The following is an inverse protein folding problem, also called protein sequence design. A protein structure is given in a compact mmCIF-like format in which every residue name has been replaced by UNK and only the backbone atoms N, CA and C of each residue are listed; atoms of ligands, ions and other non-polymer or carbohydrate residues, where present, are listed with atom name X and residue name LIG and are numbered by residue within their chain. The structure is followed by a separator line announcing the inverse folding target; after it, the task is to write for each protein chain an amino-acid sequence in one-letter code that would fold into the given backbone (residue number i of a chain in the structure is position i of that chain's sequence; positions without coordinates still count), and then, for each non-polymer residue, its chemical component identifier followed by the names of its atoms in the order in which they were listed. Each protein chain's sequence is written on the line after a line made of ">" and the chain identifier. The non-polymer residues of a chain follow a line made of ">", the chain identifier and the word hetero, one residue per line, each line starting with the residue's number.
data_IF_728123737170
#
_entry.id   IF_728123737170
#
_cell.length_a   1.000
_cell.length_b   1.000
_cell.length_c   1.000
_cell.angle_alpha   90.00
_cell.angle_beta   90.00
_cell.angle_gamma   90.00
#
_symmetry.space_group_name_H-M   'P 1'
#
loop_
_entity.id
_entity.type
_entity.pdbx_description
1 polymer ?
#
# COMPACT_ATOMS: atom_id res chain seq x y z
N UNK A 1 70.29 -19.48 24.90
CA UNK A 1 69.50 -20.39 26.26
C UNK A 1 67.92 -19.28 26.02
N UNK A 2 67.21 -20.06 25.37
CA UNK A 2 66.44 -21.09 25.13
C UNK A 2 65.68 -21.55 24.39
N UNK A 3 65.40 -22.77 23.49
CA UNK A 3 64.63 -22.83 22.00
C UNK A 3 63.21 -23.24 23.08
N UNK A 4 61.65 -22.84 22.33
CA UNK A 4 60.76 -22.97 22.74
C UNK A 4 59.88 -24.52 23.09
N UNK A 5 58.93 -24.37 23.47
CA UNK A 5 57.65 -25.55 23.55
C UNK A 5 56.72 -26.00 22.27
N UNK A 6 56.38 -26.81 21.26
CA UNK A 6 56.04 -27.39 20.22
C UNK A 6 54.52 -28.10 20.69
N UNK A 7 53.57 -27.51 19.87
CA UNK A 7 52.40 -28.01 19.05
C UNK A 7 51.95 -29.51 19.41
N UNK A 8 50.45 -29.82 19.62
CA UNK A 8 49.73 -30.80 20.45
C UNK A 8 47.96 -30.60 20.19
N UNK A 9 47.38 -31.56 19.85
CA UNK A 9 46.14 -30.95 19.57
C UNK A 9 44.75 -31.31 19.76
N UNK A 10 43.90 -30.65 19.50
CA UNK A 10 42.18 -31.10 19.81
C UNK A 10 41.65 -29.99 20.18
N UNK A 11 40.33 -29.77 20.30
CA UNK A 11 39.34 -29.93 19.51
C UNK A 11 38.80 -29.04 18.51
N UNK A 12 37.98 -28.82 17.67
CA UNK A 12 37.21 -28.28 16.94
C UNK A 12 35.68 -28.18 17.28
N UNK A 13 34.89 -27.21 17.86
CA UNK A 13 33.55 -26.89 18.23
C UNK A 13 32.63 -26.70 16.92
N UNK A 14 32.63 -27.92 16.47
CA UNK A 14 31.26 -27.79 15.34
C UNK A 14 31.46 -27.29 14.10
N UNK A 15 31.53 -28.06 12.92
CA UNK A 15 30.65 -27.28 11.90
C UNK A 15 29.31 -27.25 11.99
N UNK A 16 28.58 -26.68 12.19
CA UNK A 16 26.96 -25.79 11.96
C UNK A 16 26.67 -27.23 11.02
N UNK A 17 25.59 -27.80 11.25
CA UNK A 17 24.82 -28.39 10.24
C UNK A 17 24.04 -27.76 9.68
N UNK A 18 24.36 -27.29 8.63
CA UNK A 18 23.29 -26.74 7.63
C UNK A 18 21.76 -27.35 7.66
N UNK A 19 21.28 -26.96 8.20
CA UNK A 19 19.47 -27.44 7.92
C UNK A 19 19.14 -27.82 6.72
N UNK A 20 18.93 -28.90 6.43
CA UNK A 20 18.07 -29.11 5.25
C UNK A 20 16.82 -28.07 4.77
N UNK A 21 16.63 -27.48 4.01
CA UNK A 21 15.61 -26.21 3.50
C UNK A 21 14.71 -27.43 2.87
N UNK A 22 13.55 -27.51 3.60
CA UNK A 22 12.00 -28.49 3.17
C UNK A 22 12.01 -27.70 1.48
N UNK A 23 12.40 -28.36 0.50
CA UNK A 23 11.93 -27.91 -0.95
C UNK A 23 9.91 -28.01 -0.95
N UNK A 24 9.59 -27.91 0.39
CA UNK A 24 7.98 -27.50 0.06
C UNK A 24 7.20 -26.66 1.40
N UNK A 25 8.45 -26.22 1.71
CA UNK A 25 7.48 -25.34 2.73
C UNK A 25 7.53 -25.95 4.05
N UNK A 26 7.04 -27.09 4.29
CA UNK A 26 6.31 -27.10 5.35
C UNK A 26 7.55 -27.67 7.04
N UNK A 27 7.08 -27.26 8.10
CA UNK A 27 7.91 -27.49 9.29
C UNK A 27 8.37 -29.00 9.71
N UNK A 28 9.00 -29.52 9.93
CA UNK A 28 9.09 -31.00 10.02
C UNK A 28 8.58 -30.91 11.77
N UNK A 29 7.67 -32.15 12.23
CA UNK A 29 7.25 -32.20 13.64
C UNK A 29 7.71 -32.49 14.76
N UNK A 30 9.34 -32.97 14.41
CA UNK A 30 10.17 -32.84 15.83
C UNK A 30 10.56 -31.63 15.93
N UNK A 31 10.42 -30.52 15.16
CA UNK A 31 10.65 -29.18 15.18
C UNK A 31 9.52 -28.69 16.26
N UNK A 32 8.27 -29.50 16.32
CA UNK A 32 7.28 -28.55 17.31
C UNK A 32 7.02 -29.43 18.64
N UNK A 33 8.28 -30.68 18.67
CA UNK A 33 7.35 -30.62 20.22
C UNK A 33 8.76 -30.76 20.77
N UNK A 34 9.51 -29.64 20.33
CA UNK A 34 10.63 -29.59 21.39
C UNK A 34 10.25 -27.80 21.72
N UNK A 35 9.55 -27.52 21.27
CA UNK A 35 8.16 -26.00 21.61
C UNK A 35 7.87 -26.27 23.43
N UNK A 36 7.00 -27.33 23.30
CA UNK A 36 6.07 -27.97 24.52
C UNK A 36 6.91 -28.75 25.38
N UNK A 37 7.55 -28.16 26.66
CA UNK A 37 7.69 -28.55 27.63
C UNK A 37 8.32 -27.78 28.77
N UNK A 38 7.66 -27.85 30.11
CA UNK A 38 8.56 -27.66 31.48
C UNK A 38 7.70 -28.42 32.36
N UNK A 39 8.15 -27.99 33.89
CA UNK A 39 8.91 -26.82 34.71
C UNK A 39 10.26 -27.51 35.12
N UNK A 40 10.95 -26.89 35.56
CA UNK A 40 11.97 -27.00 36.68
C UNK A 40 11.52 -26.49 38.15
N UNK A 41 11.94 -27.87 39.21
CA UNK A 41 11.21 -27.30 40.39
C UNK A 41 12.73 -27.02 41.65
N UNK A 42 12.36 -26.04 42.74
CA UNK A 42 13.41 -25.92 43.54
C UNK A 42 14.14 -24.69 44.23
N UNK A 43 14.26 -24.12 45.20
CA UNK A 43 14.55 -23.01 46.19
C UNK A 43 14.61 -21.49 45.81
N UNK A 44 14.37 -21.04 46.46
CA UNK A 44 13.90 -20.93 47.95
C UNK A 44 13.08 -19.39 48.57
N UNK A 45 12.72 -19.41 49.80
CA UNK A 45 12.33 -18.51 50.86
C UNK A 45 12.21 -16.92 50.26
N UNK A 46 11.17 -16.39 50.66
CA UNK A 46 10.93 -15.62 51.82
C UNK A 46 9.68 -15.35 52.69
N UNK A 47 9.43 -14.66 53.66
CA UNK A 47 7.51 -14.40 53.97
C UNK A 47 7.27 -12.88 53.40
N UNK A 48 6.20 -12.60 53.50
CA UNK A 48 5.07 -13.14 54.70
C UNK A 48 3.41 -12.73 53.94
N UNK A 49 2.42 -12.49 54.25
CA UNK A 49 1.30 -13.31 55.33
C UNK A 49 0.23 -13.71 54.43
N UNK A 50 -0.86 -13.99 55.63
CA UNK A 50 -2.08 -14.23 55.84
C UNK A 50 -3.25 -13.75 54.97
N UNK A 51 -4.34 -14.71 54.47
CA UNK A 51 -5.33 -14.96 54.45
C UNK A 51 -6.58 -15.85 54.52
N UNK A 52 -7.44 -16.68 55.85
CA UNK A 52 -7.59 -17.76 55.33
C UNK A 52 -8.79 -17.72 54.71
N UNK A 53 -9.18 -19.28 54.41
CA UNK A 53 -10.80 -19.27 53.76
C UNK A 53 -11.29 -20.97 54.30
N UNK A 54 -12.52 -20.97 54.24
CA UNK A 54 -13.12 -22.04 54.31
C UNK A 54 -14.55 -22.20 53.35
N UNK A 55 -14.75 -23.85 52.21
CA UNK A 55 -14.63 -25.16 52.69
C UNK A 55 -15.05 -25.53 51.38
N UNK A 56 -14.72 -26.37 51.01
CA UNK A 56 -15.33 -28.19 50.32
C UNK A 56 -15.64 -27.89 49.14
N UNK A 57 -15.07 -28.68 48.43
CA UNK A 57 -16.07 -29.04 47.03
C UNK A 57 -16.99 -30.26 46.90
N UNK A 58 -17.54 -30.86 46.10
CA UNK A 58 -17.47 -31.04 44.27
C UNK A 58 -18.71 -30.58 43.59
N UNK A 59 -18.18 -30.83 42.14
CA UNK A 59 -19.23 -30.59 41.02
C UNK A 59 -19.35 -31.97 39.91
N UNK A 60 -19.43 -32.21 38.95
CA UNK A 60 -19.70 -31.23 37.76
C UNK A 60 -20.48 -31.87 36.61
N UNK A 61 -21.02 -31.29 35.88
CA UNK A 61 -20.86 -31.79 34.21
C UNK A 61 -22.72 -31.72 33.77
N UNK A 62 -22.89 -31.54 32.28
CA UNK A 62 -24.07 -30.65 32.13
C UNK A 62 -25.27 -31.72 31.34
N UNK A 63 -26.20 -31.25 30.85
CA UNK A 63 -27.91 -31.73 30.34
C UNK A 63 -27.66 -31.77 29.28
N UNK A 64 -27.69 -33.02 28.25
CA UNK A 64 -27.96 -33.44 26.86
C UNK A 64 -29.84 -33.80 27.36
N UNK A 65 -30.35 -33.41 26.64
CA UNK A 65 -32.27 -33.79 26.39
C UNK A 65 -31.90 -35.05 25.34
N UNK A 66 -32.63 -36.44 26.28
CA UNK A 66 -32.52 -37.44 25.26
C UNK A 66 -34.20 -37.51 24.35
N UNK A 67 -34.19 -38.02 23.76
CA UNK A 67 -35.38 -38.56 22.74
C UNK A 67 -36.67 -39.79 22.91
N UNK A 68 -38.18 -39.87 23.07
CA UNK A 68 -38.58 -40.71 22.81
C UNK A 68 -39.05 -41.47 24.22
N UNK A 69 -40.56 -42.45 24.81
CA UNK A 69 -40.90 -42.40 23.06
C UNK A 69 -42.67 -41.70 23.47
N UNK A 70 -43.97 -42.59 22.46
CA UNK A 70 -44.93 -42.62 22.58
C UNK A 70 -45.98 -44.05 23.90
N UNK A 71 -46.70 -44.24 24.47
CA UNK A 71 -48.12 -44.20 24.32
C UNK A 71 -48.57 -44.10 25.07
N UNK A 72 -50.17 -44.36 25.45
CA UNK A 72 -51.54 -44.22 24.36
C UNK A 72 -52.63 -43.18 25.04
N UNK A 73 -53.47 -42.90 24.42
CA UNK A 73 -54.75 -42.10 24.65
C UNK A 73 -55.56 -42.61 25.64
N UNK A 74 -56.28 -41.53 26.35
CA UNK A 74 -57.61 -41.30 26.28
C UNK A 74 -58.81 -40.38 26.33
N UNK A 75 -59.97 -40.67 25.54
CA UNK A 75 -60.42 -39.26 24.59
C UNK A 75 -61.08 -38.65 25.31
N UNK A 76 -61.36 -37.15 25.62
CA UNK A 76 -62.56 -36.70 25.94
C UNK A 76 -63.03 -35.75 24.67
N UNK A 77 -64.05 -35.20 24.11
CA UNK A 77 -64.38 -34.56 22.74
C UNK A 77 -64.74 -33.02 23.48
N UNK A 78 -63.85 -32.37 22.16
CA UNK A 78 -64.88 -30.83 22.04
C UNK A 78 -65.06 -30.62 20.72
N UNK A 79 -66.29 -30.26 20.01
CA UNK A 79 -66.71 -29.96 18.67
C UNK A 79 -65.63 -29.07 18.41
N UNK A 80 -64.67 -29.50 16.85
CA UNK A 80 -64.08 -28.00 16.36
C UNK A 80 -64.05 -28.42 15.22
N UNK A 81 -64.84 -27.18 14.50
CA UNK A 81 -64.90 -27.36 12.90
C UNK A 81 -64.14 -27.36 12.12
N UNK A 82 -63.82 -28.38 11.74
CA UNK A 82 -62.48 -28.50 10.18
C UNK A 82 -63.08 -27.99 9.58
N UNK A 83 -62.77 -26.66 9.25
CA UNK A 83 -62.90 -26.07 8.00
C UNK A 83 -62.11 -26.72 6.63
N UNK A 84 -62.50 -27.79 5.90
CA UNK A 84 -62.00 -28.43 4.99
C UNK A 84 -61.70 -27.40 4.03
N UNK A 85 -60.60 -26.77 3.64
CA UNK A 85 -59.92 -26.13 2.44
C UNK A 85 -60.40 -26.53 1.14
N UNK A 86 -61.77 -26.41 0.64
CA UNK A 86 -62.29 -26.27 -0.53
C UNK A 86 -62.19 -24.84 -1.47
N UNK A 87 -60.92 -24.37 -1.54
CA UNK A 87 -60.48 -23.49 -2.44
C UNK A 87 -58.97 -23.40 -3.19
N UNK A 88 -59.18 -24.17 -4.92
CA UNK A 88 -58.00 -23.77 -5.10
C UNK A 88 -58.02 -22.02 -5.28
N UNK A 89 -56.61 -21.50 -5.59
CA UNK A 89 -56.37 -19.96 -5.88
C UNK A 89 -57.47 -19.75 -6.52
N UNK A 90 -58.37 -18.57 -6.31
CA UNK A 90 -59.28 -17.81 -7.11
C UNK A 90 -58.83 -17.44 -8.45
N UNK A 91 -59.51 -16.86 -9.34
CA UNK A 91 -58.85 -16.44 -10.74
C UNK A 91 -57.73 -15.55 -10.35
N UNK A 92 -58.66 -14.43 -9.47
CA UNK A 92 -57.77 -12.83 -8.94
C UNK A 92 -56.65 -13.45 -8.22
N UNK A 93 -56.62 -14.34 -6.97
CA UNK A 93 -55.25 -15.02 -6.46
C UNK A 93 -54.48 -15.43 -7.35
N UNK A 94 -54.21 -16.16 -8.18
CA UNK A 94 -53.67 -16.55 -9.48
C UNK A 94 -53.28 -15.44 -10.53
N UNK A 95 -54.25 -14.02 -10.55
CA UNK A 95 -53.86 -13.50 -11.03
C UNK A 95 -52.31 -12.19 -10.34
N UNK A 96 -52.98 -12.11 -8.84
CA UNK A 96 -52.07 -11.26 -7.70
C UNK A 96 -50.74 -12.14 -8.28
N UNK A 97 -50.66 -13.68 -8.18
CA UNK A 97 -49.50 -14.58 -7.69
C UNK A 97 -49.04 -13.98 -9.07
N UNK A 98 -49.47 -14.33 -10.06
CA UNK A 98 -49.11 -14.00 -11.64
C UNK A 98 -47.94 -12.55 -11.62
N UNK A 99 -49.07 -11.44 -11.27
CA UNK A 99 -48.30 -9.69 -11.45
C UNK A 99 -47.28 -10.25 -10.26
N UNK A 100 -47.05 -10.88 -8.95
CA UNK A 100 -45.96 -10.60 -7.81
C UNK A 100 -44.64 -11.58 -8.66
N UNK A 101 -45.20 -12.59 -9.20
CA UNK A 101 -44.18 -13.34 -9.94
C UNK A 101 -43.60 -12.66 -11.08
N UNK A 102 -43.64 -11.61 -12.15
CA UNK A 102 -43.84 -11.01 -12.80
C UNK A 102 -43.24 -9.23 -13.20
N UNK A 103 -43.50 -9.36 -11.33
CA UNK A 103 -42.58 -8.10 -10.54
C UNK A 103 -41.46 -8.30 -10.13
N UNK A 104 -41.30 -9.69 -9.89
CA UNK A 104 -40.02 -10.19 -9.38
C UNK A 104 -38.73 -10.58 -10.20
N UNK A 105 -39.62 -11.07 -11.40
CA UNK A 105 -39.20 -11.46 -12.48
C UNK A 105 -38.45 -10.01 -13.47
N UNK A 106 -39.49 -9.20 -13.41
CA UNK A 106 -39.14 -7.52 -13.89
C UNK A 106 -37.94 -7.03 -12.83
N UNK A 107 -37.96 -6.92 -11.92
CA UNK A 107 -36.87 -6.82 -10.56
C UNK A 107 -35.85 -7.34 -11.25
N UNK A 108 -35.65 -8.53 -10.83
CA UNK A 108 -35.03 -9.48 -11.45
C UNK A 108 -34.03 -9.00 -12.59
N UNK A 109 -34.97 -9.00 -13.25
CA UNK A 109 -34.27 -8.55 -14.59
C UNK A 109 -33.56 -6.94 -15.06
N UNK A 110 -34.49 -6.14 -14.15
CA UNK A 110 -34.18 -4.81 -14.08
C UNK A 110 -32.85 -4.30 -13.01
N UNK A 111 -32.56 -5.66 -12.44
CA UNK A 111 -31.46 -6.25 -11.28
C UNK A 111 -30.34 -6.22 -12.20
N UNK A 112 -30.63 -7.57 -13.16
CA UNK A 112 -29.36 -8.16 -13.87
C UNK A 112 -28.84 -7.26 -14.90
N UNK A 113 -30.02 -6.43 -15.65
CA UNK A 113 -29.99 -5.20 -16.47
C UNK A 113 -29.19 -4.48 -16.28
N UNK A 114 -28.85 -3.77 -14.59
CA UNK A 114 -28.24 -2.65 -14.05
C UNK A 114 -27.13 -3.12 -14.82
N UNK A 115 -25.79 -2.38 -15.37
CA UNK A 115 -24.64 -2.39 -15.70
C UNK A 115 -24.25 -3.13 -14.24
N UNK A 116 -24.08 -4.40 -13.97
CA UNK A 116 -22.70 -4.16 -13.09
C UNK A 116 -21.73 -3.61 -13.15
N UNK A 117 -21.51 -2.39 -11.73
CA UNK A 117 -20.44 -1.99 -12.09
C UNK A 117 -18.67 -1.97 -11.99
N UNK A 118 -18.77 -2.36 -13.20
CA UNK A 118 -17.97 -1.82 -14.54
C UNK A 118 -18.26 -0.51 -14.17
N UNK A 119 -17.66 0.48 -13.42
CA UNK A 119 -17.61 1.92 -13.79
C UNK A 119 -17.11 2.18 -15.04
N UNK A 120 -17.73 1.81 -16.75
CA UNK A 120 -17.21 2.62 -17.60
C UNK A 120 -17.49 4.19 -17.03
N UNK A 121 -15.98 4.14 -16.50
CA UNK A 121 -15.61 5.89 -16.78
C UNK A 121 -16.07 6.22 -18.52
N UNK A 122 -16.41 7.08 -18.82
CA UNK A 122 -16.85 7.67 -20.55
C UNK A 122 -15.22 8.21 -20.51
N UNK A 123 -15.03 7.70 -21.24
CA UNK A 123 -13.51 8.01 -22.22
C UNK A 123 -13.26 9.83 -22.11
N UNK A 124 -12.55 9.64 -20.94
CA UNK A 124 -12.23 11.09 -20.44
C UNK A 124 -11.28 11.35 -21.63
N UNK A 125 -11.46 12.42 -22.10
CA UNK A 125 -10.61 12.92 -23.50
C UNK A 125 -9.23 13.14 -22.42
N UNK A 126 -7.54 12.28 -22.95
CA UNK A 126 -6.86 12.84 -21.80
C UNK A 126 -6.74 14.39 -21.00
N UNK A 127 -7.16 13.73 -20.10
CA UNK A 127 -6.86 14.96 -19.22
C UNK A 127 -5.32 15.34 -19.01
N UNK A 128 -5.33 16.10 -19.69
CA UNK A 128 -3.87 16.67 -19.78
C UNK A 128 -3.00 16.88 -18.30
N UNK A 129 -2.24 16.00 -17.78
CA UNK A 129 -1.76 16.15 -16.34
C UNK A 129 -0.93 17.44 -16.53
N UNK A 130 -1.78 18.31 -15.68
CA UNK A 130 -1.79 19.57 -15.41
C UNK A 130 -0.48 19.49 -14.16
N UNK A 131 1.09 19.87 -14.70
CA UNK A 131 1.86 19.40 -13.93
C UNK A 131 1.97 19.87 -12.02
N UNK A 132 2.65 19.83 -11.30
CA UNK A 132 2.97 20.95 -10.40
C UNK A 132 3.87 21.80 -10.90
N UNK A 133 3.45 23.03 -10.97
CA UNK A 133 4.39 24.43 -11.70
C UNK A 133 5.62 24.24 -10.52
N UNK A 134 6.26 23.44 -10.28
CA UNK A 134 7.42 23.43 -9.84
C UNK A 134 8.75 23.68 -9.90
N UNK A 135 8.46 24.21 -11.41
CA UNK A 135 9.67 24.42 -12.03
C UNK A 135 10.60 25.77 -11.90
N UNK A 136 11.32 25.58 -11.22
CA UNK A 136 12.62 26.77 -10.67
C UNK A 136 13.82 27.02 -11.18
N UNK A 137 13.36 27.98 -12.40
CA UNK A 137 14.68 28.46 -12.95
C UNK A 137 15.55 29.47 -11.89
N UNK A 138 16.39 29.97 -12.37
CA UNK A 138 16.88 30.39 -11.43
C UNK A 138 16.56 32.26 -11.76
N UNK A 139 15.84 32.46 -12.61
CA UNK A 139 14.96 33.81 -12.78
C UNK A 139 13.98 33.75 -11.88
N UNK A 140 13.11 32.39 -11.70
CA UNK A 140 11.65 32.35 -11.09
C UNK A 140 11.45 32.73 -9.58
N UNK A 141 12.80 32.61 -8.71
CA UNK A 141 12.91 32.29 -7.88
C UNK A 141 13.36 33.62 -6.97
N UNK A 142 11.97 34.24 -6.30
CA UNK A 142 11.48 35.04 -5.72
C UNK A 142 11.81 34.36 -4.10
N UNK A 143 13.04 35.13 -3.65
CA UNK A 143 14.12 35.25 -2.35
C UNK A 143 14.32 33.56 -2.09
N UNK A 144 15.53 33.47 -2.56
CA UNK A 144 15.87 31.75 -2.07
C UNK A 144 17.11 31.01 -2.56
N UNK A 145 17.72 31.42 -3.85
CA UNK A 145 18.91 31.03 -4.26
C UNK A 145 19.90 29.55 -4.25
N UNK A 146 18.70 28.65 -4.24
CA UNK A 146 19.90 26.81 -4.25
C UNK A 146 20.09 26.96 -2.66
N UNK A 147 20.38 25.77 -2.28
CA UNK A 147 20.76 25.42 -1.23
C UNK A 147 22.39 25.12 -1.28
N UNK A 148 23.49 24.65 -0.88
CA UNK A 148 24.87 24.70 -0.67
C UNK A 148 24.84 23.33 -2.12
N UNK A 149 25.80 23.47 -3.09
CA UNK A 149 25.97 22.20 -4.04
C UNK A 149 26.84 21.37 -3.13
N UNK A 150 26.05 19.94 -3.58
CA UNK A 150 27.20 18.67 -2.92
C UNK A 150 26.57 18.30 -1.64
N UNK A 151 25.53 19.37 -0.70
CA UNK A 151 24.93 18.49 0.47
C UNK A 151 24.59 16.84 0.15
N UNK A 152 24.46 16.26 0.83
CA UNK A 152 24.30 15.24 0.92
C UNK A 152 24.10 14.36 -0.46
N UNK A 153 25.35 14.80 -0.65
CA UNK A 153 25.84 13.99 -2.36
C UNK A 153 26.92 13.04 -1.73
N UNK A 154 26.68 11.65 -2.19
CA UNK A 154 27.95 10.74 -2.17
C UNK A 154 28.92 10.28 -3.49
N UNK A 155 29.73 9.67 -3.46
CA UNK A 155 30.96 9.61 -4.70
C UNK A 155 30.44 8.88 -6.11
N UNK A 156 29.84 7.91 -5.74
CA UNK A 156 29.01 6.96 -6.68
C UNK A 156 27.33 6.85 -6.57
N UNK A 157 27.01 6.30 -7.44
CA UNK A 157 25.17 5.93 -6.94
C UNK A 157 25.00 4.60 -6.06
N UNK A 158 24.08 5.20 -5.22
CA UNK A 158 24.19 4.67 -3.90
C UNK A 158 23.18 3.62 -4.13
N UNK A 159 22.68 2.92 -5.42
CA UNK A 159 21.82 1.87 -4.85
C UNK A 159 22.05 1.44 -6.65
N UNK A 160 21.84 0.27 -7.30
CA UNK A 160 21.20 0.18 -8.41
C UNK A 160 19.73 -0.66 -8.79
N UNK A 161 19.26 -0.49 -9.91
CA UNK A 161 17.97 -0.86 -9.99
C UNK A 161 17.98 -2.61 -10.29
N UNK A 162 16.75 -3.20 -9.64
CA UNK A 162 16.66 -4.57 -9.67
C UNK A 162 17.06 -4.71 -11.16
N UNK A 163 17.03 -6.20 -11.47
CA UNK A 163 17.35 -6.41 -12.49
C UNK A 163 16.03 -7.11 -13.36
N UNK A 164 15.89 -6.66 -14.43
CA UNK A 164 14.77 -6.41 -15.41
C UNK A 164 14.50 -7.93 -15.67
N UNK A 165 13.03 -8.74 -15.90
CA UNK A 165 12.73 -10.21 -15.95
C UNK A 165 12.87 -9.92 -17.61
N UNK A 166 11.96 -9.01 -18.08
CA UNK A 166 11.84 -8.62 -19.65
C UNK A 166 12.28 -7.15 -19.69
N UNK A 167 12.45 -6.68 -20.70
CA UNK A 167 13.09 -5.23 -21.79
C UNK A 167 11.75 -5.10 -22.30
N UNK A 168 10.95 -4.02 -21.91
CA UNK A 168 9.77 -2.97 -22.96
C UNK A 168 9.91 -1.75 -23.22
N UNK A 169 9.45 -1.00 -24.09
CA UNK A 169 9.54 0.08 -24.72
C UNK A 169 7.73 0.58 -23.92
N UNK A 170 7.28 0.12 -22.97
CA UNK A 170 5.62 0.65 -22.86
C UNK A 170 6.04 1.17 -21.96
N UNK A 171 6.92 2.37 -22.01
CA UNK A 171 7.23 3.58 -20.77
C UNK A 171 7.22 4.83 -21.72
N UNK A 172 6.72 6.26 -20.67
CA UNK A 172 7.05 7.42 -21.49
C UNK A 172 7.79 8.25 -20.25
N UNK A 173 8.90 9.14 -20.62
CA UNK A 173 9.37 9.99 -19.64
C UNK A 173 8.37 11.35 -19.34
N UNK A 174 8.25 12.02 -18.77
CA UNK A 174 7.75 13.66 -18.37
C UNK A 174 8.81 14.38 -19.28
N UNK A 175 7.84 15.42 -20.02
CA UNK A 175 8.45 16.31 -20.69
C UNK A 175 9.94 17.02 -20.12
N UNK A 176 10.85 17.07 -20.60
CA UNK A 176 12.14 17.35 -19.74
C UNK A 176 12.05 18.95 -19.98
N UNK A 177 12.21 19.78 -18.86
CA UNK A 177 12.25 21.13 -19.11
C UNK A 177 13.12 21.81 -19.82
N UNK A 178 14.17 21.36 -20.19
CA UNK A 178 14.76 22.05 -21.38
C UNK A 178 15.26 21.36 -22.84
N UNK A 179 15.15 21.87 -23.71
CA UNK A 179 15.20 21.34 -24.59
C UNK A 179 17.14 20.89 -25.03
N UNK A 180 17.95 20.53 -24.03
CA UNK A 180 19.31 20.12 -23.80
C UNK A 180 19.67 18.73 -23.64
N UNK A 181 18.39 18.43 -22.90
CA UNK A 181 18.17 16.71 -22.18
C UNK A 181 16.77 16.29 -23.04
N UNK A 182 16.86 15.23 -23.20
CA UNK A 182 15.41 14.26 -23.66
C UNK A 182 14.80 14.33 -22.77
N UNK A 183 15.41 14.10 -21.35
CA UNK A 183 14.66 13.64 -19.94
C UNK A 183 15.82 13.87 -18.83
N UNK A 184 14.59 14.29 -18.03
CA UNK A 184 15.88 14.76 -16.83
C UNK A 184 15.33 13.95 -15.58
N UNK A 185 16.29 13.22 -14.37
CA UNK A 185 16.17 12.50 -13.74
C UNK A 185 16.56 12.74 -11.75
N UNK A 186 15.95 11.84 -11.29
CA UNK A 186 17.09 12.51 -9.82
C UNK A 186 18.41 12.11 -9.51
N UNK A 187 19.37 12.73 -8.82
CA UNK A 187 20.82 12.20 -8.83
C UNK A 187 20.63 11.20 -8.02
N UNK A 188 21.15 10.04 -8.75
CA UNK A 188 21.35 8.73 -7.65
C UNK A 188 22.02 8.61 -6.96
N UNK A 189 22.79 9.65 -6.80
CA UNK A 189 24.41 9.74 -6.02
C UNK A 189 23.79 10.27 -4.85
N UNK A 190 22.33 10.96 -4.89
CA UNK A 190 21.85 11.72 -3.44
C UNK A 190 20.31 11.18 -3.15
N UNK A 191 20.05 10.95 -1.77
CA UNK A 191 19.02 10.38 -1.15
C UNK A 191 17.88 11.00 -1.09
N UNK A 192 16.71 10.16 -2.03
CA UNK A 192 15.54 10.83 -1.69
C UNK A 192 14.94 10.91 -0.24
N UNK A 193 15.00 12.14 0.02
CA UNK A 193 14.02 12.68 1.46
C UNK A 193 12.75 12.91 1.52
N UNK A 194 12.15 12.11 2.32
CA UNK A 194 10.36 11.96 2.23
C UNK A 194 10.00 12.37 3.30
N UNK A 195 9.14 12.83 3.97
CA UNK A 195 7.92 13.24 4.68
C UNK A 195 6.13 13.11 4.86
N UNK A 196 5.69 12.69 5.56
CA UNK A 196 4.41 11.91 5.85
C UNK A 196 3.06 13.35 6.64
N UNK A 197 2.38 13.83 5.76
CA UNK A 197 1.94 15.21 6.03
C UNK A 197 0.45 13.72 7.09
N UNK A 198 0.38 13.55 8.35
CA UNK A 198 -0.59 12.21 8.31
C UNK A 198 -1.56 12.90 9.19
N UNK A 199 -2.16 14.40 8.74
CA UNK A 199 -3.27 14.70 8.99
C UNK A 199 -4.36 14.37 8.10
N UNK A 200 -5.56 14.07 8.68
CA UNK A 200 -6.36 13.40 7.43
C UNK A 200 -6.08 11.97 7.10
N UNK A 201 -4.97 11.58 6.72
CA UNK A 201 -4.82 10.27 6.63
C UNK A 201 -5.54 9.00 6.94
N UNK A 202 -5.77 8.10 6.16
CA UNK A 202 -6.48 7.15 6.30
C UNK A 202 -6.37 5.91 7.66
N UNK A 203 -6.32 5.11 8.39
CA UNK A 203 -5.99 4.18 8.79
C UNK A 203 -5.32 3.45 8.52
N UNK A 204 -3.61 2.92 9.02
CA UNK A 204 -2.81 2.08 8.22
C UNK A 204 -2.13 2.91 6.71
N UNK A 205 -2.69 4.12 6.16
CA UNK A 205 -2.36 4.06 5.00
C UNK A 205 -0.47 4.32 5.25
N UNK A 206 0.12 4.83 6.15
CA UNK A 206 1.38 4.72 6.26
C UNK A 206 2.00 4.00 5.77
N UNK A 207 1.53 2.71 6.09
CA UNK A 207 2.24 1.61 5.60
C UNK A 207 2.50 1.07 4.56
N UNK A 208 1.14 1.99 3.67
CA UNK A 208 1.42 1.32 2.04
C UNK A 208 1.89 2.43 1.42
N UNK A 209 2.29 3.71 2.03
CA UNK A 209 3.13 4.49 1.91
C UNK A 209 4.84 3.92 1.51
N UNK A 210 5.28 3.31 3.21
CA UNK A 210 6.26 2.62 2.75
C UNK A 210 6.46 1.61 1.93
N UNK A 211 5.39 0.64 2.13
CA UNK A 211 5.47 -0.37 0.50
C UNK A 211 6.06 -0.02 -0.33
N UNK A 212 5.17 1.14 -0.95
CA UNK A 212 5.28 1.61 -2.54
C UNK A 212 6.82 2.48 -2.68
N UNK A 213 7.36 3.02 -1.67
CA UNK A 213 8.25 3.96 -1.84
C UNK A 213 9.40 2.60 -1.74
N UNK A 214 9.23 1.36 -1.14
CA UNK A 214 10.25 0.61 -1.41
C UNK A 214 10.28 -0.26 -2.81
N UNK A 215 9.21 -0.76 -3.82
CA UNK A 215 8.92 -0.57 -4.71
C UNK A 215 9.73 -0.33 -6.04
N UNK A 216 9.43 1.39 -5.55
CA UNK A 216 9.82 2.41 -6.24
C UNK A 216 11.32 2.38 -6.13
N UNK A 217 12.02 2.07 -5.24
CA UNK A 217 13.36 2.13 -4.61
C UNK A 217 13.98 0.85 -5.37
N UNK A 218 13.42 0.11 -4.87
CA UNK A 218 13.65 -1.69 -5.70
C UNK A 218 14.05 -1.39 -7.16
N UNK A 219 13.40 -0.70 -7.81
CA UNK A 219 12.86 -0.62 -9.73
C UNK A 219 13.93 0.59 -9.99
N UNK A 220 14.05 1.48 -9.58
CA UNK A 220 15.04 2.42 -9.27
C UNK A 220 16.59 2.59 -9.00
N UNK A 221 16.90 1.95 -7.84
CA UNK A 221 18.17 1.50 -7.44
C UNK A 221 17.84 3.07 -6.20
N UNK A 222 17.36 4.31 -6.79
CA UNK A 222 17.22 5.31 -5.52
C UNK A 222 16.89 5.08 -4.43
N UNK A 223 17.69 5.70 -3.72
CA UNK A 223 17.63 5.48 -2.37
C UNK A 223 16.75 6.24 -1.52
N UNK A 224 15.57 6.35 -0.32
CA UNK A 224 14.79 6.85 -0.14
C UNK A 224 14.86 7.04 1.54
N UNK A 225 14.55 8.30 2.06
CA UNK A 225 15.09 7.99 3.33
C UNK A 225 13.75 8.55 3.84
N UNK A 226 13.09 8.35 4.95
CA UNK A 226 11.91 8.47 5.72
C UNK A 226 11.91 9.96 6.59
N UNK A 227 11.96 10.75 6.65
CA UNK A 227 11.83 11.82 7.86
C UNK A 227 11.35 12.19 8.93
N UNK A 228 10.06 11.11 9.13
CA UNK A 228 9.00 11.36 10.21
C UNK A 228 7.65 12.09 9.34
N UNK A 229 6.99 12.74 10.03
CA UNK A 229 5.68 13.02 9.80
C UNK A 229 6.06 15.01 9.99
N UNK A 230 5.39 15.65 8.95
CA UNK A 230 5.32 16.94 9.21
C UNK A 230 4.04 17.76 9.11
N UNK A 231 4.19 18.96 9.21
CA UNK A 231 3.08 19.78 8.90
C UNK A 231 2.48 20.58 8.14
N UNK A 232 3.26 20.41 7.32
CA UNK A 232 3.56 21.34 5.70
C UNK A 232 2.22 20.52 5.03
N UNK A 233 1.55 21.46 4.23
CA UNK A 233 0.01 21.44 3.59
C UNK A 233 0.82 21.19 1.95
N UNK A 234 0.42 20.97 1.30
CA UNK A 234 0.64 20.60 -0.26
C UNK A 234 0.00 21.57 -0.36
N UNK A 235 0.88 22.54 -2.06
CA UNK A 235 0.59 23.59 -2.34
C UNK A 235 0.49 23.37 -3.99
N UNK A 236 0.19 24.32 -5.16
CA UNK A 236 0.23 24.42 -6.33
C UNK A 236 1.35 24.49 -6.96
N UNK A 237 2.17 25.75 -6.02
CA UNK A 237 3.44 26.18 -6.29
C UNK A 237 4.69 26.35 -5.22
N UNK A 238 4.74 25.10 -4.58
CA UNK A 238 5.56 24.22 -3.58
C UNK A 238 6.97 24.63 -3.87
N UNK A 239 7.76 25.61 -2.89
CA UNK A 239 9.02 25.67 -3.15
C UNK A 239 10.11 24.74 -2.86
N UNK A 240 10.79 23.89 -4.16
CA UNK A 240 12.29 22.90 -3.73
C UNK A 240 12.66 23.13 -2.44
N UNK A 241 13.47 24.65 -2.48
CA UNK A 241 14.25 24.70 -1.05
C UNK A 241 13.18 25.47 -0.41
N UNK A 242 13.74 25.20 1.28
CA UNK A 242 12.85 25.61 2.23
C UNK A 242 13.51 25.69 3.52
N UNK A 243 14.68 26.24 3.59
CA UNK A 243 15.44 26.60 4.71
C UNK A 243 15.16 26.82 6.05
N UNK A 244 13.95 27.70 6.31
CA UNK A 244 13.34 27.69 7.51
C UNK A 244 12.71 26.48 8.21
N UNK A 245 12.48 25.74 6.86
CA UNK A 245 11.60 24.60 7.49
C UNK A 245 12.23 23.19 7.80
N UNK A 246 13.39 23.00 6.71
CA UNK A 246 14.19 21.48 6.68
C UNK A 246 15.47 21.84 6.05
N UNK A 247 16.53 22.88 6.43
CA UNK A 247 17.40 23.57 6.60
C UNK A 247 18.05 23.60 5.31
N UNK A 248 19.70 23.73 5.28
CA UNK A 248 19.95 24.31 3.45
C UNK A 248 20.35 22.99 3.12
N UNK A 249 19.09 22.34 2.29
CA UNK A 249 19.28 21.42 1.48
C UNK A 249 17.97 21.60 0.66
N UNK A 250 17.45 20.50 -0.25
CA UNK A 250 16.37 20.56 -0.93
C UNK A 250 15.36 19.55 0.06
N UNK A 251 13.64 20.27 -0.06
CA UNK A 251 13.09 19.56 0.32
C UNK A 251 12.73 18.56 0.01
N UNK A 252 12.05 17.87 1.30
CA UNK A 252 11.82 16.47 1.14
C UNK A 252 10.93 16.57 -0.07
N UNK A 253 10.48 15.50 -0.43
CA UNK A 253 9.79 14.91 -0.99
C UNK A 253 8.53 15.17 0.06
N UNK A 254 7.37 16.12 -0.29
CA UNK A 254 5.80 16.15 0.77
C UNK A 254 5.03 14.61 0.12
N UNK A 255 4.49 13.57 1.04
CA UNK A 255 3.54 13.05 0.94
C UNK A 255 2.63 13.35 1.86
N UNK A 256 1.26 14.16 1.05
CA UNK A 256 0.06 14.70 1.49
C UNK A 256 -0.91 14.01 1.54
N UNK A 257 -1.97 14.05 2.32
CA UNK A 257 -3.10 13.56 2.44
C UNK A 257 -4.04 15.06 2.56
N UNK A 258 -5.07 14.53 1.71
CA UNK A 258 -5.98 16.14 1.21
C UNK A 258 -6.84 15.74 0.73
N UNK A 259 -8.05 16.43 0.26
CA UNK A 259 -9.35 16.19 -0.15
C UNK A 259 -9.57 17.63 -1.21
N UNK A 260 -11.05 17.82 -2.21
CA UNK A 260 -10.57 18.49 -2.98
C UNK A 260 -11.57 19.85 -3.09
N UNK A 261 -11.64 20.38 -1.32
CA UNK A 261 -11.89 21.64 -0.74
C UNK A 261 -10.07 22.12 -0.50
N UNK A 262 -9.60 22.14 -0.16
CA UNK A 262 -7.99 21.96 -0.11
C UNK A 262 -7.43 21.77 -1.18
N UNK A 263 -7.28 21.10 -2.02
CA UNK A 263 -6.71 21.11 -3.16
C UNK A 263 -7.67 21.10 -4.66
N UNK A 264 -8.12 21.57 -4.98
CA UNK A 264 -9.17 21.78 -6.11
C UNK A 264 -8.91 20.62 -7.67
N UNK A 265 -7.66 20.29 -7.93
CA UNK A 265 -6.90 19.00 -8.94
C UNK A 265 -7.52 17.95 -8.29
N UNK A 266 -7.43 17.48 -6.88
CA UNK A 266 -8.02 16.22 -6.84
C UNK A 266 -9.79 16.32 -6.89
N UNK A 267 -10.49 17.44 -7.64
CA UNK A 267 -11.93 17.03 -7.84
C UNK A 267 -12.46 15.93 -8.86
N UNK A 268 -13.06 15.36 -8.42
CA UNK A 268 -13.66 14.36 -9.31
C UNK A 268 -13.36 13.12 -9.53
N UNK A 269 -12.75 12.60 -10.69
CA UNK A 269 -12.02 11.06 -10.73
C UNK A 269 -10.68 10.82 -10.34
N UNK A 270 -9.92 12.28 -9.49
CA UNK A 270 -8.58 12.35 -9.49
C UNK A 270 -8.27 11.83 -8.44
N UNK A 271 -7.60 10.65 -7.81
CA UNK A 271 -7.60 10.41 -6.89
C UNK A 271 -6.14 10.46 -5.89
N UNK A 272 -5.43 10.35 -7.12
CA UNK A 272 -4.10 10.95 -6.37
C UNK A 272 -3.45 12.08 -7.39
N UNK A 273 -2.67 12.56 -7.32
CA UNK A 273 -1.66 13.53 -8.12
C UNK A 273 0.06 13.48 -7.68
N UNK A 274 1.27 13.11 -8.21
CA UNK A 274 1.91 13.08 -8.38
C UNK A 274 2.96 14.02 -9.19
N UNK A 275 4.16 14.63 -8.22
CA UNK A 275 4.84 15.48 -9.48
C UNK A 275 6.07 16.09 -8.50
N UNK A 276 7.54 16.52 -9.60
CA UNK A 276 8.79 17.01 -9.35
C UNK A 276 8.69 18.03 -9.21
N UNK A 277 9.33 18.94 -8.45
CA UNK A 277 9.93 19.90 -8.05
C UNK A 277 11.66 19.86 -9.05
N UNK A 278 11.49 20.68 -10.02
CA UNK A 278 13.33 20.73 -10.60
C UNK A 278 13.86 21.87 -10.54
N UNK A 279 15.30 21.76 -11.03
CA UNK A 279 16.29 22.71 -10.74
C UNK A 279 17.29 22.82 -11.70
N UNK A 280 17.93 23.68 -12.61
CA UNK A 280 18.73 23.78 -13.20
C UNK A 280 19.97 24.53 -12.93
N UNK A 281 21.47 24.05 -12.86
CA UNK A 281 22.53 24.67 -13.04
C UNK A 281 23.90 24.31 -13.56
N UNK A 282 24.39 25.04 -13.92
CA UNK A 282 25.91 24.46 -14.89
C UNK A 282 25.37 24.13 -16.08
N UNK A 283 23.86 24.05 -16.69
CA UNK A 283 23.45 23.66 -18.33
C UNK A 283 22.96 22.05 -17.89
N UNK A 284 22.93 21.74 -16.76
CA UNK A 284 22.17 20.44 -16.02
C UNK A 284 21.38 21.26 -15.04
N UNK A 285 20.36 19.81 -15.81
CA UNK A 285 18.70 19.87 -14.87
C UNK A 285 18.68 18.69 -14.49
N UNK A 286 18.07 18.86 -13.15
CA UNK A 286 17.33 17.02 -12.82
C UNK A 286 16.17 17.35 -11.82
N UNK A 287 15.58 16.44 -11.35
CA UNK A 287 14.62 16.46 -10.34
C UNK A 287 15.27 16.55 -8.62
N UNK A 288 14.93 17.72 -8.14
CA UNK A 288 15.19 17.60 -6.80
C UNK A 288 14.63 18.03 -5.80
N UNK A 289 13.05 18.08 -5.59
CA UNK A 289 11.62 17.75 -4.81
C UNK A 289 10.36 17.00 -5.69
N UNK A 290 9.93 17.06 -4.79
CA UNK A 290 8.24 16.97 -4.98
C UNK A 290 7.56 16.67 -4.12
N UNK A 291 6.18 16.52 -4.59
CA UNK A 291 4.97 16.23 -3.28
C UNK A 291 4.14 15.42 -3.81
N UNK A 292 3.28 14.36 -3.53
CA UNK A 292 1.90 13.44 -3.52
C UNK A 292 0.71 13.80 -2.95
N UNK A 293 -0.09 14.17 -4.01
CA UNK A 293 -1.21 14.46 -2.78
C UNK A 293 -2.11 13.31 -3.19
N UNK A 294 -2.99 12.91 -2.41
CA UNK A 294 -3.92 11.62 -2.34
C UNK A 294 -4.97 11.97 -1.41
N UNK A 295 -6.38 11.74 -2.05
CA UNK A 295 -7.88 12.27 -1.71
C UNK A 295 -8.11 11.13 -1.10
N UNK A 296 -8.30 12.00 0.56
CA UNK A 296 -8.90 11.32 1.85
C UNK A 296 -10.05 10.53 1.42
N UNK A 297 -11.18 11.39 1.04
CA UNK A 297 -12.51 10.69 0.59
C UNK A 297 -12.56 9.32 0.36
N UNK A 298 -11.90 9.75 -0.96
CA UNK A 298 -11.45 8.62 -1.97
C UNK A 298 -10.49 7.20 -1.28
N UNK A 299 -9.39 7.60 -0.86
CA UNK A 299 -9.40 6.19 0.13
C UNK A 299 -9.65 5.82 0.91
N UNK A 300 -10.37 6.89 1.40
CA UNK A 300 -11.61 5.83 2.99
C UNK A 300 -12.50 4.89 1.73
N UNK A 301 -12.84 5.22 0.73
CA UNK A 301 -14.41 4.07 0.53
C UNK A 301 -12.94 3.17 0.04
N UNK A 302 -12.18 2.95 -0.74
CA UNK A 302 -11.01 2.47 -1.18
C UNK A 302 -10.38 1.63 -0.40
N UNK A 303 -10.12 2.03 0.87
CA UNK A 303 -9.72 1.01 2.00
C UNK A 303 -10.87 -0.27 2.66
N UNK A 304 -12.19 0.44 2.68
CA UNK A 304 -13.14 -0.83 2.90
C UNK A 304 -13.43 -1.57 1.96
N UNK A 305 -12.88 -1.38 0.93
CA UNK A 305 -12.84 -2.52 -0.50
C UNK A 305 -12.22 -3.80 -0.65
N UNK A 306 -13.30 -4.90 -0.51
CA UNK A 306 -12.16 -6.30 -0.72
C UNK A 306 -11.22 -6.10 -1.74
N UNK A 307 -9.90 -6.22 -1.26
CA UNK A 307 -8.02 -5.96 -1.75
C UNK A 307 -7.31 -4.55 -2.22
N UNK A 308 -8.39 -3.88 -1.31
CA UNK A 308 -8.70 -2.21 -1.09
C UNK A 308 -7.39 -1.44 -0.64
N UNK A 309 -6.51 -2.47 0.26
CA UNK A 309 -5.08 -2.15 0.36
C UNK A 309 -4.00 -2.17 -0.62
N UNK A 310 -3.76 -3.22 -1.39
CA UNK A 310 -3.73 -3.46 -2.75
C UNK A 310 -3.56 -2.44 -3.58
N UNK A 311 -4.98 -2.52 -4.03
CA UNK A 311 -5.52 -0.99 -4.87
C UNK A 311 -4.79 0.27 -4.66
N UNK A 312 -4.78 0.74 -3.50
CA UNK A 312 -4.42 1.74 -2.75
C UNK A 312 -3.14 2.00 -2.85
N UNK A 313 -2.29 0.97 -2.47
CA UNK A 313 -0.39 0.44 -2.93
C UNK A 313 -0.19 1.14 -4.28
N UNK A 314 -0.90 0.13 -5.19
CA UNK A 314 -0.76 0.78 -6.78
C UNK A 314 -0.74 2.12 -6.86
N UNK A 315 -2.07 2.66 -6.71
CA UNK A 315 -2.13 3.89 -6.89
C UNK A 315 -1.08 5.36 -6.17
N UNK A 316 -0.41 4.49 -5.00
CA UNK A 316 0.75 5.31 -4.56
C UNK A 316 2.00 5.02 -5.27
N UNK A 317 1.98 3.76 -5.67
CA UNK A 317 3.47 3.73 -6.81
C UNK A 317 3.15 4.37 -7.86
N UNK A 318 1.97 4.35 -9.13
CA UNK A 318 1.60 5.31 -10.42
C UNK A 318 1.86 6.74 -9.36
N UNK A 319 1.62 7.71 -8.66
CA UNK A 319 1.84 9.29 -8.16
C UNK A 319 3.55 9.03 -8.05
N UNK A 320 4.13 7.76 -7.37
CA UNK A 320 5.46 7.44 -7.03
C UNK A 320 5.96 7.81 -8.18
N UNK A 321 5.73 7.03 -9.28
CA UNK A 321 5.98 6.81 -11.21
C UNK A 321 6.16 8.19 -11.59
N UNK A 322 4.82 8.83 -11.51
CA UNK A 322 5.06 10.49 -11.56
C UNK A 322 6.15 11.29 -11.13
N UNK A 323 6.57 10.83 -9.82
CA UNK A 323 7.50 11.97 -8.80
C UNK A 323 8.80 11.28 -9.75
N UNK A 324 8.91 9.97 -9.48
CA UNK A 324 10.41 9.86 -10.44
C UNK A 324 10.40 10.35 -11.94
N UNK A 325 9.74 10.30 -12.44
CA UNK A 325 9.83 10.93 -14.14
C UNK A 325 9.07 10.17 -15.16
N UNK A 326 8.17 9.34 -14.89
CA UNK A 326 7.32 8.55 -15.79
C UNK A 326 6.26 9.43 -15.76
N UNK A 327 5.71 9.26 -17.28
CA UNK A 327 4.79 9.61 -18.09
C UNK A 327 3.34 8.43 -18.04
N UNK A 328 2.33 9.27 -18.05
CA UNK A 328 1.26 8.23 -19.02
C UNK A 328 1.77 7.49 -19.93
N UNK A 329 1.20 6.50 -20.25
CA UNK A 329 1.36 5.31 -21.33
C UNK A 329 0.18 4.60 -22.07
N UNK A 330 -0.35 4.64 -23.21
CA UNK A 330 -1.40 4.22 -24.08
C UNK A 330 -1.82 2.80 -23.29
N UNK A 331 -0.74 1.84 -22.89
CA UNK A 331 -1.30 0.49 -22.63
C UNK A 331 -1.81 0.27 -20.96
N UNK A 332 -2.79 -0.62 -21.56
CA UNK A 332 -3.61 -0.72 -20.09
C UNK A 332 -2.95 -1.65 -19.37
N UNK A 333 -2.15 -2.13 -19.75
CA UNK A 333 -1.26 -3.76 -18.70
C UNK A 333 -0.19 -2.92 -17.91
N UNK A 334 0.40 -1.58 -18.24
CA UNK A 334 1.07 -0.76 -17.44
C UNK A 334 0.55 -0.46 -16.13
N UNK A 335 0.90 0.00 -14.92
CA UNK A 335 0.69 0.97 -13.81
C UNK A 335 0.40 2.11 -14.46
N UNK A 336 1.30 3.00 -14.78
CA UNK A 336 0.91 3.68 -15.63
C UNK A 336 0.01 4.08 -16.75
N UNK A 337 -0.42 3.49 -17.11
CA UNK A 337 -1.97 3.81 -17.82
C UNK A 337 -2.78 4.82 -17.16
N UNK A 338 -3.56 5.81 -17.87
CA UNK A 338 -4.05 6.71 -17.23
C UNK A 338 -5.58 6.82 -16.53
N UNK A 339 -5.56 5.45 -16.93
CA UNK A 339 -7.14 5.36 -16.23
C UNK A 339 -6.52 3.98 -15.14
N UNK A 340 -7.00 4.25 -13.82
CA UNK A 340 -6.84 3.08 -12.65
C UNK A 340 -7.66 1.87 -12.86
N UNK A 341 -6.89 0.81 -12.98
CA UNK A 341 -7.17 -0.79 -13.27
C UNK A 341 -7.17 -1.25 -11.61
N UNK A 342 -8.08 -2.11 -11.75
CA UNK A 342 -8.49 -2.80 -10.40
C UNK A 342 -7.67 -4.06 -10.22
N UNK A 343 -7.29 -4.50 -11.84
CA UNK A 343 -6.43 -5.83 -12.26
C UNK A 343 -4.67 -5.41 -12.10
N UNK A 344 -4.42 -4.36 -12.40
CA UNK A 344 -2.91 -3.96 -12.64
C UNK A 344 -2.70 -3.42 -10.91
N UNK A 345 -1.95 -3.93 -9.95
CA UNK A 345 -1.64 -3.89 -8.62
C UNK A 345 -0.35 -3.85 -8.36
N UNK A 346 0.43 -3.77 -9.47
CA UNK A 346 2.28 -3.85 -9.39
C UNK A 346 2.68 -3.11 -10.36
N UNK A 347 3.67 -2.66 -10.85
CA UNK A 347 4.85 -2.24 -11.67
C UNK A 347 5.14 -3.28 -12.77
N UNK A 348 4.54 -3.18 -14.13
CA UNK A 348 4.96 -4.05 -14.97
C UNK A 348 6.08 -3.71 -16.05
N UNK A 349 6.45 -4.71 -16.70
CA UNK A 349 7.38 -4.32 -17.80
C UNK A 349 8.20 -3.28 -17.88
N UNK A 350 7.37 -2.74 -18.75
CA UNK A 350 7.02 -1.16 -19.38
C UNK A 350 7.92 -0.10 -18.19
N UNK A 351 6.54 0.14 -16.95
CA UNK A 351 7.00 0.81 -16.08
C UNK A 351 8.53 0.55 -15.53
N UNK A 352 8.97 -1.07 -15.38
CA UNK A 352 10.05 -1.46 -14.71
C UNK A 352 11.55 -0.75 -15.29
N UNK A 353 11.09 -0.72 -17.10
CA UNK A 353 11.85 -0.42 -17.70
C UNK A 353 12.44 0.91 -17.71
N UNK A 354 11.04 1.40 -17.77
CA UNK A 354 11.34 3.31 -17.44
C UNK A 354 11.58 3.63 -16.05
N UNK A 355 11.36 3.08 -14.90
CA UNK A 355 11.91 2.93 -13.52
C UNK A 355 13.03 2.98 -13.40
N UNK A 356 13.90 1.62 -14.18
CA UNK A 356 15.18 1.65 -14.16
C UNK A 356 16.13 2.47 -14.94
N UNK A 357 15.61 3.09 -16.16
CA UNK A 357 16.36 3.97 -16.60
C UNK A 357 16.67 5.57 -15.94
N UNK A 358 15.28 5.69 -15.36
CA UNK A 358 15.54 6.93 -14.55
C UNK A 358 16.26 6.54 -13.20
N UNK A 359 16.56 5.57 -12.62
CA UNK A 359 17.31 5.54 -11.85
C UNK A 359 19.00 5.34 -12.19
N UNK A 360 19.24 5.24 -13.28
CA UNK A 360 20.43 5.20 -13.74
C UNK A 360 20.92 6.41 -14.54
N UNK A 361 20.40 7.87 -13.86
CA UNK A 361 20.76 8.73 -13.75
C UNK A 361 21.88 9.11 -13.89
N UNK A 362 22.61 10.76 -14.11
CA UNK A 362 23.99 11.32 -14.02
C UNK A 362 23.82 11.94 -12.30
N UNK A 363 24.84 12.04 -12.14
CA UNK A 363 25.08 12.39 -10.70
C UNK A 363 25.15 13.76 -10.82
N UNK A 364 24.93 14.65 -9.53
CA UNK A 364 25.07 16.45 -9.92
C UNK A 364 25.36 17.25 -9.29
N UNK A 365 26.51 16.76 -8.50
CA UNK A 365 26.97 17.94 -7.48
C UNK A 365 26.71 19.41 -7.89
N UNK A 366 26.40 20.03 -9.01
CA UNK A 366 26.24 21.43 -8.62
C UNK A 366 25.14 21.60 -8.32
N UNK A 367 23.70 20.74 -7.89
CA UNK A 367 22.90 20.96 -7.33
C UNK A 367 22.83 20.71 -5.88
#
# INVERSE_FOLDING_TARGET
>A
MSWPPTDGPGDAPGVGRATPRSRTGRVPQWALAESGSGPNPDAGTEQQDAWVNPTSRPGPVPWQQPVRPLAPALHLSTARQEAKPRGGPSPLGKLVLLAAVAGLVAWAFVWLAQPKFAAAVPPSGAAESVPFDGGSTAEGLGHGGFPPSGVDIAEAPLGVPAPLYEESNSYRFLASPTAAQDYIAYDPCRPIRYVVRAVGSPAGSTELVHQAVQRVSDATGLQFIYEGTTTEQPTEKRPSYQPDRYGERWAPVLIAWSDPDHSPALAGPTIGLGGSGWASRGGVSAYVSGQIELDTPQFRQLLGAPAGKDAARAIIMHELGHLIGLDHVDDPNQLMYAQASHDILEFADGDLSGLSLLGQGECVPEL
#
